data_IF_280498437255
#
_entry.id   IF_280498437255
#
_cell.length_a   1.000
_cell.length_b   1.000
_cell.length_c   1.000
_cell.angle_alpha   90.00
_cell.angle_beta   90.00
_cell.angle_gamma   90.00
#
_symmetry.space_group_name_H-M   'P 1'
#
loop_
_entity.id
_entity.type
_entity.pdbx_description
1 polymer ?
#
# COMPACT_ATOMS: atom_id res chain seq x y z
N UNK A 1 24.54 -11.98 -1.95
CA UNK A 1 23.33 -11.74 -0.94
C UNK A 1 21.90 -11.02 -1.21
N UNK A 2 22.84 -9.94 -0.72
CA UNK A 2 21.41 -8.49 -1.14
C UNK A 2 20.84 -7.77 -1.94
N UNK A 3 21.50 -8.58 -3.38
CA UNK A 3 20.78 -8.71 -4.76
C UNK A 3 19.88 -9.60 -4.70
N UNK A 4 19.97 -10.48 -4.16
CA UNK A 4 18.90 -12.06 -4.32
C UNK A 4 17.80 -11.36 -3.62
N UNK A 5 17.69 -10.69 -2.39
CA UNK A 5 16.71 -10.06 -1.35
C UNK A 5 16.02 -9.39 -2.21
N UNK A 6 16.39 -8.53 -2.56
CA UNK A 6 16.28 -7.20 -3.37
C UNK A 6 15.09 -7.66 -4.58
N UNK A 7 15.61 -8.33 -5.20
CA UNK A 7 14.29 -9.63 -6.42
C UNK A 7 13.41 -10.04 -5.49
N UNK A 8 13.58 -10.66 -4.73
CA UNK A 8 12.45 -11.81 -4.11
C UNK A 8 11.44 -10.63 -3.27
N UNK A 9 12.03 -9.94 -3.17
CA UNK A 9 11.15 -8.12 -2.07
C UNK A 9 10.37 -7.13 -3.19
N UNK A 10 11.02 -7.20 -4.18
CA UNK A 10 10.19 -6.59 -5.60
C UNK A 10 8.92 -7.78 -6.14
N UNK A 11 9.25 -8.97 -6.51
CA UNK A 11 8.72 -9.72 -6.89
C UNK A 11 7.43 -10.75 -5.87
N UNK A 12 7.59 -10.75 -4.74
CA UNK A 12 6.11 -10.12 -3.75
C UNK A 12 5.53 -9.26 -4.06
N UNK A 13 5.91 -8.03 -3.67
CA UNK A 13 5.31 -7.23 -3.56
C UNK A 13 4.01 -6.74 -4.66
N UNK A 14 5.16 -7.44 -5.89
CA UNK A 14 4.12 -7.02 -7.84
C UNK A 14 2.93 -8.38 -7.62
N UNK A 15 3.29 -9.44 -6.97
CA UNK A 15 2.58 -10.34 -7.13
C UNK A 15 1.36 -10.49 -5.49
N UNK A 16 1.49 -9.77 -5.00
CA UNK A 16 0.81 -9.49 -3.82
C UNK A 16 -0.79 -8.21 -4.37
N UNK A 17 0.18 -7.18 -5.20
CA UNK A 17 -0.30 -6.51 -6.04
C UNK A 17 -1.66 -6.99 -6.39
N UNK A 18 -1.11 -7.87 -7.42
CA UNK A 18 -2.10 -8.34 -8.61
C UNK A 18 -2.57 -9.12 -8.17
N UNK A 19 -2.63 -9.81 -6.85
CA UNK A 19 -3.18 -11.10 -6.59
C UNK A 19 -4.46 -10.22 -5.63
N UNK A 20 -4.37 -9.17 -4.70
CA UNK A 20 -5.64 -8.44 -4.55
C UNK A 20 -6.37 -7.85 -5.53
N UNK A 21 -5.39 -7.22 -6.59
CA UNK A 21 -6.48 -7.08 -7.79
C UNK A 21 -7.20 -7.97 -7.86
N UNK A 22 -7.05 -9.24 -8.66
CA UNK A 22 -7.74 -10.22 -8.71
C UNK A 22 -8.40 -10.25 -7.81
N UNK A 23 -8.06 -10.96 -6.80
CA UNK A 23 -9.35 -10.97 -5.53
C UNK A 23 -10.36 -10.18 -5.60
N UNK A 24 -10.55 -8.62 -5.75
CA UNK A 24 -11.33 -7.55 -5.81
C UNK A 24 -12.09 -7.77 -7.10
N UNK A 25 -11.39 -8.22 -8.37
CA UNK A 25 -12.12 -8.25 -9.67
C UNK A 25 -13.29 -9.16 -9.53
N UNK A 26 -12.19 -10.31 -8.89
CA UNK A 26 -13.79 -11.74 -8.54
C UNK A 26 -14.59 -11.76 -7.57
N UNK A 27 -14.32 -11.34 -6.45
CA UNK A 27 -15.35 -10.70 -5.68
C UNK A 27 -16.29 -9.85 -6.36
N UNK A 28 -16.06 -8.78 -6.80
CA UNK A 28 -17.52 -7.65 -7.47
C UNK A 28 -17.85 -8.04 -8.38
N UNK A 29 -16.85 -9.09 -9.11
CA UNK A 29 -17.34 -10.46 -10.04
C UNK A 29 -18.48 -11.44 -9.47
N UNK A 30 -18.75 -11.90 -8.67
CA UNK A 30 -19.01 -12.58 -8.08
C UNK A 30 -20.57 -11.86 -7.38
N UNK A 31 -19.96 -10.75 -6.86
CA UNK A 31 -21.50 -9.98 -6.19
C UNK A 31 -22.27 -9.24 -7.06
N UNK A 32 -21.82 -8.79 -8.65
CA UNK A 32 -22.71 -8.45 -9.71
C UNK A 32 -23.64 -9.38 -9.69
N UNK A 33 -23.06 -10.60 -10.20
CA UNK A 33 -23.90 -11.93 -10.70
C UNK A 33 -24.77 -12.29 -9.53
N UNK A 34 -24.76 -12.42 -8.74
CA UNK A 34 -25.76 -12.59 -7.39
C UNK A 34 -26.66 -11.20 -7.09
N UNK A 35 -26.41 -10.34 -7.35
CA UNK A 35 -26.82 -9.05 -7.05
C UNK A 35 -28.57 -9.28 -8.15
N UNK A 36 -27.85 -9.41 -9.97
CA UNK A 36 -28.79 -9.30 -11.13
C UNK A 36 -28.97 -10.66 -11.25
N UNK A 37 -28.75 -11.70 -10.96
CA UNK A 37 -29.29 -13.13 -11.44
C UNK A 37 -29.97 -13.91 -9.91
N UNK A 38 -29.93 -13.38 -8.79
CA UNK A 38 -30.64 -14.02 -7.42
C UNK A 38 -30.98 -12.79 -7.16
N UNK A 39 -30.68 -11.68 -7.30
CA UNK A 39 -31.82 -10.43 -6.51
C UNK A 39 -30.84 -10.26 -5.27
N UNK A 40 -29.87 -11.10 -4.54
CA UNK A 40 -29.61 -10.61 -3.02
C UNK A 40 -28.11 -9.92 -3.23
N UNK A 41 -27.90 -9.25 -2.53
CA UNK A 41 -26.75 -8.52 -2.18
C UNK A 41 -26.14 -8.80 -1.19
N UNK A 42 -24.71 -9.36 -1.31
CA UNK A 42 -23.73 -10.03 -0.58
C UNK A 42 -23.14 -8.57 -0.19
N UNK A 43 -23.06 -8.05 1.34
CA UNK A 43 -22.85 -7.01 2.26
C UNK A 43 -21.55 -6.95 2.23
N UNK A 44 -20.92 -8.44 2.55
CA UNK A 44 -19.88 -8.51 3.20
C UNK A 44 -18.42 -8.37 1.92
N UNK A 45 -18.87 -8.81 0.64
CA UNK A 45 -17.95 -8.33 -0.33
C UNK A 45 -17.54 -7.02 -0.41
N UNK A 46 -18.70 -6.31 -0.89
CA UNK A 46 -18.14 -4.76 -0.27
C UNK A 46 -17.14 -4.47 0.09
N UNK A 47 -17.21 -4.91 1.66
CA UNK A 47 -16.60 -4.60 2.76
C UNK A 47 -14.81 -5.23 2.48
N UNK A 48 -15.04 -6.69 1.87
CA UNK A 48 -13.64 -7.64 1.74
C UNK A 48 -12.95 -6.77 0.64
N UNK A 49 -13.65 -6.55 0.05
CA UNK A 49 -13.39 -5.49 -1.56
C UNK A 49 -12.50 -4.38 -1.22
N UNK A 50 -13.34 -3.30 -0.30
CA UNK A 50 -12.72 -2.01 0.25
C UNK A 50 -11.31 -2.73 1.16
N UNK A 51 -11.27 -3.72 1.87
CA UNK A 51 -9.88 -3.44 2.97
C UNK A 51 -8.90 -3.98 1.53
N UNK A 52 -9.39 -5.19 1.03
CA UNK A 52 -8.26 -5.50 -0.02
C UNK A 52 -7.67 -3.42 -0.90
N UNK A 53 -8.73 -3.38 -1.33
CA UNK A 53 -8.07 -1.77 -1.92
C UNK A 53 -7.42 -0.73 -1.21
N UNK A 54 -7.64 -0.54 0.20
CA UNK A 54 -6.77 -0.03 1.37
C UNK A 54 -5.70 -0.62 1.58
N UNK A 55 -5.35 -1.82 1.43
CA UNK A 55 -4.25 -2.47 1.43
C UNK A 55 -2.98 -2.83 0.13
N UNK A 56 -3.97 -2.91 -0.74
CA UNK A 56 -3.13 -2.77 -2.10
C UNK A 56 -2.59 -1.10 -2.69
N UNK A 57 -3.93 -0.39 -2.33
CA UNK A 57 -3.48 1.12 -2.03
C UNK A 57 -2.09 1.53 -1.08
N UNK A 58 -1.82 1.49 -0.08
CA UNK A 58 -0.76 1.33 1.10
C UNK A 58 0.08 0.78 0.50
N UNK A 59 0.30 -0.83 -0.04
CA UNK A 59 1.42 -1.49 -0.23
C UNK A 59 1.86 -0.56 -1.86
N UNK A 60 1.20 -0.58 -2.61
CA UNK A 60 1.70 0.93 -4.04
C UNK A 60 2.33 2.23 -3.69
N UNK A 61 2.34 2.45 -2.41
CA UNK A 61 2.96 3.61 -2.22
C UNK A 61 4.71 3.59 -1.76
N UNK A 62 4.19 2.27 -1.14
CA UNK A 62 6.04 1.31 -0.92
C UNK A 62 6.34 1.31 -2.55
N UNK A 63 5.58 0.42 -3.22
CA UNK A 63 6.33 0.15 -4.20
C UNK A 63 6.93 1.68 -5.37
N UNK A 64 5.74 2.22 -5.15
CA UNK A 64 6.23 3.97 -6.01
C UNK A 64 6.94 4.63 -5.81
N UNK A 65 7.22 4.58 -4.48
CA UNK A 65 8.52 5.42 -3.58
C UNK A 65 9.73 4.94 -4.41
N UNK A 66 9.65 3.45 -4.42
CA UNK A 66 11.10 2.92 -4.97
C UNK A 66 11.61 2.89 -6.37
N UNK A 67 9.80 2.41 -7.32
CA UNK A 67 10.13 2.74 -9.05
C UNK A 67 10.04 4.13 -9.47
N UNK A 68 9.23 5.28 -8.60
CA UNK A 68 8.82 6.83 -9.24
C UNK A 68 9.97 7.27 -9.32
N UNK A 69 10.67 7.20 -7.91
CA UNK A 69 11.82 8.56 -7.63
C UNK A 69 12.97 7.98 -8.48
N UNK A 70 13.43 6.79 -9.15
CA UNK A 70 14.18 5.64 -9.96
C UNK A 70 13.96 6.87 -11.43
N UNK A 71 12.86 6.57 -11.80
CA UNK A 71 11.91 7.25 -13.43
C UNK A 71 11.78 8.69 -13.51
N UNK A 72 11.63 9.53 -12.73
CA UNK A 72 10.97 10.66 -12.60
C UNK A 72 11.91 11.65 -12.42
N UNK A 73 13.75 11.33 -11.92
CA UNK A 73 14.70 11.68 -11.52
C UNK A 73 15.36 11.50 -12.90
N UNK A 74 15.43 10.64 -13.58
CA UNK A 74 15.99 9.86 -14.96
C UNK A 74 15.45 11.00 -16.09
N UNK A 75 14.05 11.43 -16.21
CA UNK A 75 13.73 12.21 -17.35
C UNK A 75 13.76 13.42 -17.13
N UNK A 76 13.43 14.09 -15.85
CA UNK A 76 13.49 15.49 -15.67
C UNK A 76 14.79 15.79 -15.91
N UNK A 77 16.23 15.00 -15.52
CA UNK A 77 17.71 15.24 -15.12
C UNK A 77 18.48 14.52 -16.02
N UNK A 78 17.89 14.05 -17.58
CA UNK A 78 18.72 13.71 -18.73
C UNK A 78 19.54 15.17 -19.07
N UNK A 79 19.20 16.16 -18.61
CA UNK A 79 19.74 17.54 -19.54
C UNK A 79 20.67 18.28 -18.46
N UNK A 80 20.52 17.56 -16.90
CA UNK A 80 21.63 18.13 -15.89
C UNK A 80 22.69 17.65 -15.65
N UNK A 81 23.84 18.18 -14.96
CA UNK A 81 25.05 17.47 -14.93
C UNK A 81 24.97 16.68 -13.83
N UNK A 82 26.00 15.36 -13.68
CA UNK A 82 25.59 14.64 -13.28
C UNK A 82 25.76 14.84 -11.63
N UNK A 83 26.43 15.87 -11.42
CA UNK A 83 26.05 16.56 -9.88
C UNK A 83 25.00 16.77 -9.10
N UNK A 84 24.53 17.47 -10.28
CA UNK A 84 23.17 17.91 -10.15
C UNK A 84 22.04 17.09 -9.50
N UNK A 85 22.42 15.89 -10.28
CA UNK A 85 21.35 14.83 -9.98
C UNK A 85 21.84 14.17 -9.13
N UNK A 86 22.69 14.04 -8.39
CA UNK A 86 23.03 13.26 -7.22
C UNK A 86 22.60 14.29 -5.85
N UNK A 87 22.26 15.69 -5.65
CA UNK A 87 22.28 16.50 -5.13
C UNK A 87 20.58 16.13 -5.08
N UNK A 88 19.90 16.41 -6.28
CA UNK A 88 18.40 16.20 -6.19
C UNK A 88 18.02 15.02 -5.67
N UNK A 89 18.85 13.69 -5.66
CA UNK A 89 18.24 12.77 -5.76
C UNK A 89 18.58 12.31 -3.78
N UNK A 90 19.80 13.21 -2.77
CA UNK A 90 19.47 13.08 -1.78
C UNK A 90 18.89 13.92 -1.25
N UNK A 91 18.04 14.88 -1.91
CA UNK A 91 17.15 16.06 -1.43
C UNK A 91 15.72 15.37 -1.11
N UNK A 92 15.30 14.49 -2.53
CA UNK A 92 14.06 13.89 -2.51
C UNK A 92 14.17 12.57 -1.63
N UNK A 93 15.44 12.11 -1.64
CA UNK A 93 15.22 10.79 -0.41
C UNK A 93 15.13 11.50 1.23
N UNK A 94 15.91 12.48 1.56
CA UNK A 94 15.89 13.08 2.63
C UNK A 94 14.60 13.47 2.86
N UNK A 95 13.80 14.20 1.96
CA UNK A 95 12.60 14.74 2.07
C UNK A 95 11.53 13.50 2.78
N UNK A 96 11.63 12.34 1.73
CA UNK A 96 10.36 11.26 1.81
C UNK A 96 11.33 10.57 3.17
N UNK A 97 12.54 10.23 3.45
CA UNK A 97 12.27 9.99 5.05
C UNK A 97 12.17 10.62 6.29
N UNK A 98 11.80 11.81 6.29
CA UNK A 98 11.89 12.34 7.00
C UNK A 98 10.10 12.59 7.09
N UNK A 99 9.37 12.70 5.92
CA UNK A 99 8.10 12.70 5.51
C UNK A 99 7.23 11.34 6.68
N UNK A 100 7.60 10.00 5.66
CA UNK A 100 7.36 9.04 6.66
C UNK A 100 7.78 8.78 7.75
N UNK A 101 8.78 8.79 7.97
CA UNK A 101 9.55 8.96 9.55
C UNK A 101 8.62 10.02 10.68
N UNK A 102 8.40 11.33 10.43
CA UNK A 102 7.04 11.37 10.64
C UNK A 102 5.78 11.04 10.94
N UNK A 103 5.74 10.52 10.07
CA UNK A 103 3.87 9.54 9.56
C UNK A 103 3.81 8.62 10.33
N UNK A 104 4.89 7.83 10.77
CA UNK A 104 4.95 6.55 11.52
C UNK A 104 4.29 6.69 12.88
N UNK A 105 4.62 7.32 13.84
CA UNK A 105 4.07 7.30 15.36
C UNK A 105 3.04 7.51 15.11
N UNK A 106 2.35 8.63 13.89
CA UNK A 106 0.67 8.63 13.70
C UNK A 106 -0.20 7.20 13.54
N UNK A 107 0.46 6.88 12.46
CA UNK A 107 -0.13 5.84 11.73
C UNK A 107 -0.12 4.44 13.21
N UNK A 108 0.71 4.79 13.72
CA UNK A 108 0.73 3.70 15.27
C UNK A 108 -0.27 4.11 16.17
N UNK A 109 -0.28 5.30 16.49
CA UNK A 109 -1.52 5.84 17.16
C UNK A 109 -2.76 5.24 16.88
N UNK A 110 -3.07 5.69 15.64
CA UNK A 110 -3.75 5.41 14.70
C UNK A 110 -4.93 4.16 14.82
N UNK A 111 -4.05 2.73 14.45
CA UNK A 111 -3.78 1.40 14.57
C UNK A 111 -4.44 0.71 15.83
N UNK A 112 -3.24 1.78 16.90
CA UNK A 112 -3.66 1.81 18.55
C UNK A 112 -4.94 2.00 19.06
N UNK A 113 -5.52 2.98 18.49
CA UNK A 113 -7.33 3.59 18.75
C UNK A 113 -8.12 2.39 18.14
N UNK A 114 -7.87 1.57 17.01
CA UNK A 114 -8.28 0.29 16.59
C UNK A 114 -8.47 -0.56 17.80
N UNK A 115 -7.63 -0.58 18.05
CA UNK A 115 -6.92 -1.85 18.80
C UNK A 115 -7.87 -1.83 20.27
N UNK A 116 -7.80 -0.44 20.86
CA UNK A 116 -8.63 -0.30 22.33
C UNK A 116 -9.99 0.02 21.93
N UNK A 117 -10.29 0.70 21.06
CA UNK A 117 -11.71 0.42 20.82
C UNK A 117 -12.68 -1.09 20.38
N UNK A 118 -11.76 -1.57 20.34
CA UNK A 118 -12.41 -3.55 19.77
C UNK A 118 -13.54 -2.98 18.88
N UNK A 119 -13.20 -2.10 17.58
CA UNK A 119 -14.00 -2.04 16.68
C UNK A 119 -13.93 -3.44 15.72
N UNK A 120 -15.37 -3.58 15.48
CA UNK A 120 -15.56 -4.79 14.46
C UNK A 120 -16.43 -4.15 13.48
N UNK A 121 -15.89 -4.84 12.42
CA UNK A 121 -16.22 -4.49 10.56
C UNK A 121 -18.00 -4.73 11.13
N UNK A 122 -19.03 -3.86 9.77
CA UNK A 122 -20.72 -4.29 10.56
C UNK A 122 -20.89 -5.68 9.52
N UNK A 123 -20.12 -6.15 8.56
CA UNK A 123 -21.02 -7.42 7.46
C UNK A 123 -19.84 -8.20 7.90
N UNK A 124 -18.73 -8.41 8.08
CA UNK A 124 -17.70 -9.42 8.11
C UNK A 124 -17.38 -9.78 9.62
N UNK A 125 -17.44 -9.07 10.60
CA UNK A 125 -17.21 -9.10 11.68
C UNK A 125 -15.49 -8.69 12.45
N UNK A 126 -14.56 -8.59 11.15
CA UNK A 126 -13.74 -8.34 11.23
C UNK A 126 -13.34 -7.36 12.28
N UNK A 127 -12.00 -7.41 12.80
CA UNK A 127 -11.04 -6.83 13.88
C UNK A 127 -10.70 -5.36 12.73
N UNK A 128 -11.36 -3.85 13.02
CA UNK A 128 -10.58 -2.84 12.08
C UNK A 128 -9.54 -2.24 12.15
N UNK A 129 -8.75 -2.74 13.48
CA UNK A 129 -7.08 -2.25 12.95
C UNK A 129 -6.52 -3.36 12.27
N UNK A 130 -7.00 -4.46 11.63
CA UNK A 130 -6.26 -4.83 10.44
C UNK A 130 -5.99 -4.13 9.23
N UNK A 131 -7.25 -3.42 8.88
CA UNK A 131 -7.54 -2.43 7.95
C UNK A 131 -6.54 -1.44 8.58
N UNK A 132 -6.19 -0.85 9.81
CA UNK A 132 -5.75 0.45 9.80
C UNK A 132 -4.53 -0.26 10.53
N UNK A 133 -3.78 -1.32 10.55
CA UNK A 133 -2.45 -1.35 10.00
C UNK A 133 -1.83 -0.96 9.09
N UNK A 134 -2.58 -0.82 7.46
CA UNK A 134 -2.05 -1.00 6.60
C UNK A 134 -1.17 0.76 5.94
N UNK A 135 -1.66 1.24 7.14
CA UNK A 135 -0.59 2.55 6.53
C UNK A 135 0.92 2.46 7.42
N UNK A 136 0.40 1.56 8.28
CA UNK A 136 1.80 1.68 9.41
C UNK A 136 2.46 0.58 8.71
N UNK A 137 2.36 -0.25 7.96
CA UNK A 137 3.15 -1.35 7.18
C UNK A 137 3.74 -0.75 6.27
N UNK A 138 2.58 0.43 5.72
CA UNK A 138 3.51 0.39 4.34
C UNK A 138 4.48 1.98 4.55
N UNK A 139 4.34 2.57 5.86
CA UNK A 139 5.24 3.31 5.66
C UNK A 139 6.64 3.02 6.58
N UNK A 140 6.64 2.01 7.46
CA UNK A 140 7.29 1.17 7.81
C UNK A 140 8.28 0.89 6.52
N UNK A 141 7.70 -0.01 5.70
CA UNK A 141 8.51 -0.46 5.00
C UNK A 141 9.26 0.46 3.32
N UNK A 142 8.43 1.87 3.52
CA UNK A 142 9.24 3.00 2.72
C UNK A 142 10.27 3.40 3.42
N UNK A 143 10.19 3.47 4.94
CA UNK A 143 11.51 4.14 5.61
C UNK A 143 12.70 3.11 5.55
N UNK A 144 12.61 2.06 5.70
CA UNK A 144 13.64 0.81 5.90
C UNK A 144 14.32 0.45 4.30
N UNK A 145 13.78 1.16 3.60
CA UNK A 145 14.51 0.50 2.42
C UNK A 145 14.93 2.04 1.67
#
# INVERSE_FOLDING_TARGET
MKRGLQRLDRYLEEFLLVAFLGAMTLIMGVQVVSRYVFGMSLSWSEEITRYLFIWSGFLSVSYCSKMCISIKIEQFVSKLSRRTIAWVKVFTHTIELLFFGYMIPFAFSYMMSAVHSGQLSPACHLPMWIVQAAPLVSFVLVFVR
#
